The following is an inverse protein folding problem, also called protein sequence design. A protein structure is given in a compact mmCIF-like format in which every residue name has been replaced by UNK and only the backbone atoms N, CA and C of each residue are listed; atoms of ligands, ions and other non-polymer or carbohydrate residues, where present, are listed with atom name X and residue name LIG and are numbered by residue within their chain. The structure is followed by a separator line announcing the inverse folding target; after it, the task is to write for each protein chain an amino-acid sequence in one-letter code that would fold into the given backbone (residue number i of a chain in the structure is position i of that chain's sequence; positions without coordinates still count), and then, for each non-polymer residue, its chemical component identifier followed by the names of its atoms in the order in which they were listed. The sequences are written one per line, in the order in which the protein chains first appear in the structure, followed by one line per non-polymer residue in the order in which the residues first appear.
data_IF_047771587567
#
_entry.id   IF_047771587567
#
_cell.length_a   1.000
_cell.length_b   1.000
_cell.length_c   1.000
_cell.angle_alpha   90.00
_cell.angle_beta   90.00
_cell.angle_gamma   90.00
#
_symmetry.space_group_name_H-M   'P 1'
#
loop_
_entity.id
_entity.type
_entity.pdbx_description
1 polymer ?
#
# COMPACT_ATOMS: atom_id res chain seq x y z
N UNK A 1 22.11 18.96 0.70
CA UNK A 1 21.55 20.26 1.35
C UNK A 1 20.96 19.59 2.28
N UNK A 2 21.30 20.59 3.65
CA UNK A 2 21.09 19.80 4.68
C UNK A 2 19.51 20.43 5.57
N UNK A 3 18.56 20.58 4.70
CA UNK A 3 17.06 21.07 4.97
C UNK A 3 16.51 20.05 5.24
N UNK A 4 15.58 19.64 6.41
CA UNK A 4 14.68 18.73 6.77
C UNK A 4 13.77 18.58 5.56
N UNK A 5 12.89 17.24 5.66
CA UNK A 5 12.31 17.09 4.73
C UNK A 5 10.77 17.82 5.10
N UNK A 6 10.60 17.78 6.24
CA UNK A 6 9.70 18.68 6.61
C UNK A 6 8.81 20.33 6.04
N UNK A 7 10.43 20.23 5.59
CA UNK A 7 10.10 22.17 5.21
C UNK A 7 9.99 22.35 3.58
N UNK A 8 9.35 20.85 3.10
CA UNK A 8 9.68 20.87 2.04
C UNK A 8 7.62 20.28 1.72
N UNK A 9 7.03 20.30 3.23
CA UNK A 9 5.57 19.58 2.92
C UNK A 9 4.88 20.17 2.23
N UNK A 10 4.46 21.65 2.23
CA UNK A 10 4.03 22.40 1.75
C UNK A 10 4.03 22.33 -0.64
N UNK A 11 5.26 21.60 -0.82
CA UNK A 11 5.62 21.19 -2.56
C UNK A 11 5.17 19.65 -2.40
N UNK A 12 5.42 18.86 -1.01
CA UNK A 12 5.05 17.35 -1.43
C UNK A 12 3.24 17.30 -0.87
N UNK A 13 2.70 18.16 -0.43
CA UNK A 13 1.29 17.89 0.12
C UNK A 13 1.33 16.96 1.40
N UNK A 14 1.74 15.40 1.04
CA UNK A 14 1.65 14.22 1.92
C UNK A 14 3.19 13.01 1.73
N UNK A 15 3.77 12.65 2.68
CA UNK A 15 4.73 12.00 3.22
C UNK A 15 4.49 10.71 2.14
N UNK A 16 3.25 9.88 1.82
CA UNK A 16 3.07 9.12 1.59
C UNK A 16 2.65 9.18 -0.18
N UNK A 17 2.61 10.37 -0.54
CA UNK A 17 2.99 10.50 -2.19
C UNK A 17 4.59 10.60 -2.62
N UNK A 18 5.47 10.72 -1.65
CA UNK A 18 6.78 10.74 -1.97
C UNK A 18 6.68 9.64 -2.72
N UNK A 19 6.64 8.16 -1.70
CA UNK A 19 6.81 6.45 -1.64
C UNK A 19 5.98 6.46 -3.02
N UNK A 20 5.00 6.73 -3.34
CA UNK A 20 3.56 6.57 -4.16
C UNK A 20 4.46 7.26 -5.36
N UNK A 21 5.23 7.89 -5.41
CA UNK A 21 5.94 8.88 -6.50
C UNK A 21 7.22 8.12 -6.82
N UNK A 22 7.98 7.81 -6.33
CA UNK A 22 9.13 6.50 -6.68
C UNK A 22 8.41 5.07 -7.26
N UNK A 23 6.85 5.03 -6.70
CA UNK A 23 6.35 3.94 -7.31
C UNK A 23 6.15 3.99 -8.98
N UNK A 24 5.44 5.16 -8.93
CA UNK A 24 5.07 5.37 -10.68
C UNK A 24 6.09 5.64 -11.36
N UNK A 25 7.13 6.36 -10.80
CA UNK A 25 8.13 6.88 -11.57
C UNK A 25 8.71 5.24 -12.38
N UNK A 26 9.02 4.06 -11.35
CA UNK A 26 9.36 2.92 -12.01
C UNK A 26 8.38 2.12 -12.66
N UNK A 27 7.39 2.50 -12.43
CA UNK A 27 5.93 2.00 -13.48
C UNK A 27 4.73 2.57 -13.70
N UNK A 28 4.59 3.26 -14.59
CA UNK A 28 3.67 4.22 -14.48
C UNK A 28 1.99 3.70 -14.51
N UNK A 29 2.48 2.46 -14.48
CA UNK A 29 0.68 1.89 -14.15
C UNK A 29 0.92 0.79 -12.79
N UNK A 30 1.52 1.29 -11.59
CA UNK A 30 1.93 0.96 -11.01
C UNK A 30 0.21 1.03 -9.89
N UNK A 31 -0.56 -0.17 -9.02
CA UNK A 31 -1.80 -0.10 -8.34
C UNK A 31 -1.83 1.09 -7.57
N UNK A 32 -0.84 2.11 -7.31
CA UNK A 32 -0.90 3.19 -6.22
C UNK A 32 -2.18 2.82 -5.16
N UNK A 33 -3.52 3.28 -5.87
CA UNK A 33 -4.78 3.30 -5.14
C UNK A 33 -4.61 2.26 -3.54
N UNK A 34 -4.33 1.21 -4.10
CA UNK A 34 -4.57 0.03 -2.65
C UNK A 34 -3.38 -0.07 -1.44
N UNK A 35 -2.61 0.80 -1.93
CA UNK A 35 -1.30 0.89 -0.76
C UNK A 35 -1.46 2.46 -0.06
N UNK A 36 -2.49 3.65 -0.84
CA UNK A 36 -2.18 4.64 -0.87
C UNK A 36 -3.10 4.39 1.00
N UNK A 37 -3.84 3.99 1.54
CA UNK A 37 -4.50 4.06 3.02
C UNK A 37 -3.44 4.09 3.67
N UNK A 38 -2.52 2.62 3.63
CA UNK A 38 -1.50 2.33 4.63
C UNK A 38 -0.78 3.77 4.34
N UNK A 39 0.14 3.67 3.67
CA UNK A 39 0.83 4.53 3.47
C UNK A 39 0.83 5.93 4.55
N UNK A 40 -0.58 6.50 3.77
CA UNK A 40 -1.13 7.81 4.62
C UNK A 40 -0.98 7.50 6.08
N UNK A 41 -1.18 6.53 6.39
CA UNK A 41 -1.41 6.25 7.87
C UNK A 41 -0.44 5.93 8.77
N UNK A 42 0.96 5.63 7.74
CA UNK A 42 2.07 5.17 8.66
C UNK A 42 3.56 6.07 8.22
N UNK A 43 2.91 7.07 7.43
CA UNK A 43 4.25 7.79 6.71
C UNK A 43 3.96 9.39 7.22
N UNK A 44 4.80 10.06 7.92
CA UNK A 44 4.72 11.42 7.94
C UNK A 44 6.11 12.05 7.26
N UNK A 45 6.02 13.27 7.70
CA UNK A 45 7.91 13.57 7.14
C UNK A 45 8.79 13.53 7.98
N UNK A 46 9.96 13.72 7.94
CA UNK A 46 10.74 14.03 9.08
C UNK A 46 11.60 15.31 9.39
N UNK A 47 11.90 15.36 10.23
CA UNK A 47 13.12 16.03 10.82
C UNK A 47 14.35 16.55 10.23
N UNK A 48 15.04 15.05 9.58
CA UNK A 48 16.19 14.25 9.13
C UNK A 48 16.32 15.43 7.70
N UNK A 49 17.82 15.39 7.04
CA UNK A 49 17.81 16.18 6.01
C UNK A 49 16.96 15.47 4.90
N UNK A 50 16.56 16.00 3.57
CA UNK A 50 15.99 15.50 2.99
C UNK A 50 16.49 14.50 1.66
N UNK A 51 18.05 14.48 1.68
CA UNK A 51 18.98 13.78 1.04
C UNK A 51 18.97 11.96 1.70
N UNK A 52 18.66 12.18 3.20
CA UNK A 52 18.64 11.23 4.24
C UNK A 52 17.07 10.31 3.49
N UNK A 53 16.11 11.05 3.59
CA UNK A 53 14.56 10.53 3.94
C UNK A 53 14.32 10.04 2.62
N UNK A 54 14.67 10.96 1.13
CA UNK A 54 14.64 10.07 0.24
C UNK A 54 14.87 8.87 0.31
N UNK A 55 15.93 8.68 0.60
CA UNK A 55 16.66 6.81 0.43
C UNK A 55 15.81 6.02 1.29
N UNK A 56 15.25 6.56 2.46
CA UNK A 56 13.88 5.69 2.71
C UNK A 56 12.88 5.66 2.35
N UNK A 57 12.24 6.69 1.74
CA UNK A 57 11.53 6.89 0.77
C UNK A 57 11.58 5.47 -0.51
N UNK A 58 12.89 5.69 -1.01
CA UNK A 58 13.23 4.62 -1.87
C UNK A 58 12.84 3.26 -1.46
N UNK A 59 13.55 2.66 -0.44
CA UNK A 59 13.92 1.55 0.07
C UNK A 59 12.00 1.54 0.51
N UNK A 60 11.52 1.98 0.95
CA UNK A 60 9.65 1.87 1.47
C UNK A 60 9.04 1.73 -0.28
N UNK A 61 9.69 2.60 -1.46
CA UNK A 61 8.85 2.21 -2.49
C UNK A 61 9.12 0.66 -3.08
N UNK A 62 10.37 -0.05 -3.09
CA UNK A 62 10.76 -1.12 -2.99
C UNK A 62 10.14 -2.43 -2.62
N UNK A 63 10.19 -1.82 -1.61
CA UNK A 63 9.04 -2.93 -0.52
C UNK A 63 7.51 -3.04 -0.80
N UNK A 64 7.10 -1.98 -1.49
CA UNK A 64 5.87 -1.47 -1.60
C UNK A 64 5.66 -2.23 -2.85
N UNK A 65 6.87 -2.19 -3.75
CA UNK A 65 6.84 -2.70 -5.19
C UNK A 65 7.00 -4.54 -4.93
N UNK A 66 7.59 -5.19 -4.71
CA UNK A 66 7.59 -6.71 -3.77
C UNK A 66 6.61 -6.86 -3.47
N UNK A 67 5.67 -6.07 -2.59
CA UNK A 67 4.78 -6.61 -2.13
C UNK A 67 3.38 -6.57 -3.65
N UNK A 68 3.48 -5.26 -4.24
CA UNK A 68 2.63 -5.69 -5.22
C UNK A 68 2.93 -6.96 -6.21
N UNK A 69 3.93 -7.05 -6.74
CA UNK A 69 4.09 -8.52 -7.20
C UNK A 69 3.24 -9.50 -6.69
N UNK A 70 3.62 -9.51 -5.68
CA UNK A 70 3.06 -10.95 -4.32
C UNK A 70 1.64 -10.61 -4.44
N UNK A 71 0.80 -9.59 -4.55
CA UNK A 71 -0.58 -9.28 -4.81
C UNK A 71 -0.80 -9.31 -5.84
N UNK A 72 -0.30 -8.86 -6.72
CA UNK A 72 -0.53 -9.16 -8.42
C UNK A 72 -0.56 -10.79 -8.64
N UNK A 73 -0.05 -11.65 -8.24
CA UNK A 73 0.24 -13.21 -8.21
C UNK A 73 -1.36 -13.47 -7.50
N UNK A 74 -1.69 -13.16 -6.34
CA UNK A 74 -2.59 -13.61 -6.04
C UNK A 74 -4.35 -13.35 -7.12
N UNK A 75 -3.90 -11.82 -7.19
CA UNK A 75 -5.16 -10.98 -8.37
C UNK A 75 -5.63 -12.03 -9.26
N UNK A 76 -4.68 -12.55 -9.81
CA UNK A 76 -4.20 -13.17 -11.09
C UNK A 76 -4.64 -14.49 -10.70
N UNK A 77 -4.69 -15.36 -9.99
CA UNK A 77 -5.28 -16.65 -9.23
C UNK A 77 -7.08 -16.82 -9.20
N UNK A 78 -6.96 -15.19 -8.72
CA UNK A 78 -8.59 -15.10 -8.53
C UNK A 78 -9.36 -14.73 -9.36
N UNK A 79 -8.73 -13.99 -10.57
CA UNK A 79 -9.29 -13.32 -11.95
C UNK A 79 -9.14 -14.95 -12.74
N UNK A 80 -8.56 -16.28 -12.31
CA UNK A 80 -8.36 -17.19 -13.47
C UNK A 80 -9.43 -18.01 -12.75
N UNK A 81 -9.59 -18.04 -11.30
CA UNK A 81 -10.96 -18.74 -10.72
C UNK A 81 -12.39 -18.53 -11.17
N UNK A 82 -12.42 -17.31 -11.95
CA UNK A 82 -13.57 -16.26 -12.73
C UNK A 82 -14.22 -15.14 -11.47
N UNK A 83 -13.46 -14.57 -10.46
CA UNK A 83 -13.57 -13.75 -9.51
C UNK A 83 -12.83 -12.52 -10.64
N UNK A 84 -13.92 -11.89 -10.90
CA UNK A 84 -13.60 -10.12 -11.65
C UNK A 84 -14.84 -9.27 -10.86
N UNK A 85 -13.30 -8.03 -10.42
CA UNK A 85 -13.94 -6.59 -9.84
C UNK A 85 -12.69 -5.94 -9.76
N UNK A 86 -13.48 -4.63 -9.95
CA UNK A 86 -12.61 -3.10 -10.80
C UNK A 86 -11.72 -3.43 -9.29
N UNK A 87 -12.27 -3.77 -7.86
CA UNK A 87 -11.50 -4.03 -6.85
C UNK A 87 -11.42 -4.84 -6.31
N UNK A 88 -10.84 -5.72 -7.35
CA UNK A 88 -10.27 -7.00 -6.34
C UNK A 88 -8.76 -6.99 -6.06
N UNK A 89 -8.18 -5.62 -6.65
CA UNK A 89 -6.62 -5.68 -5.73
C UNK A 89 -6.81 -4.85 -4.33
N UNK A 90 -7.87 -3.90 -4.31
CA UNK A 90 -8.01 -3.45 -3.08
C UNK A 90 -8.98 -4.22 -1.94
N UNK A 91 -9.07 -5.51 -2.65
CA UNK A 91 -10.24 -6.22 -1.48
C UNK A 91 -8.65 -7.30 -1.35
N UNK A 92 -7.81 -7.93 -1.88
CA UNK A 92 -6.72 -8.68 -1.66
C UNK A 92 -5.66 -7.74 -0.57
N UNK A 93 -5.58 -6.44 -0.98
CA UNK A 93 -4.62 -5.68 0.02
C UNK A 93 -5.32 -5.37 1.60
N UNK A 94 -6.55 -5.22 1.45
CA UNK A 94 -7.25 -5.03 3.04
C UNK A 94 -7.66 -6.08 3.51
N UNK A 95 -7.54 -7.56 2.99
CA UNK A 95 -7.46 -8.89 3.60
C UNK A 95 -6.58 -9.51 4.30
N UNK A 96 -5.15 -8.88 3.79
CA UNK A 96 -3.65 -9.05 4.28
C UNK A 96 -3.26 -7.52 4.74
N UNK A 97 -4.09 -6.55 5.07
CA UNK A 97 -3.29 -5.79 6.01
C UNK A 97 -3.63 -5.89 7.23
N UNK A 98 -2.58 -6.13 8.50
CA UNK A 98 -2.57 -6.20 9.92
C UNK A 98 -3.43 -4.97 10.53
N UNK A 99 -3.10 -3.57 10.03
CA UNK A 99 -3.47 -2.43 10.84
C UNK A 99 -5.31 -2.32 11.18
N UNK A 100 -5.95 -3.31 10.38
CA UNK A 100 -7.47 -3.19 10.56
C UNK A 100 -7.83 -3.85 12.17
N UNK A 101 -7.08 -4.38 12.53
CA UNK A 101 -6.95 -5.00 14.26
C UNK A 101 -6.17 -4.38 15.23
N UNK A 102 -5.62 -3.26 14.84
CA UNK A 102 -4.65 -2.67 15.95
C UNK A 102 -5.44 -1.32 16.30
N UNK A 103 -6.04 -1.62 17.72
CA UNK A 103 -6.55 -0.29 18.43
C UNK A 103 -5.55 0.52 19.07
N UNK A 104 -4.20 0.35 18.73
CA UNK A 104 -3.13 1.11 19.61
C UNK A 104 -2.36 1.89 18.64
N UNK A 105 -1.02 1.81 18.89
CA UNK A 105 0.31 3.04 18.14
C UNK A 105 0.42 1.00 17.01
N UNK A 106 0.45 2.16 15.66
CA UNK A 106 0.54 0.88 15.13
C UNK A 106 2.14 0.58 15.07
N UNK A 107 2.50 -0.49 13.94
CA UNK A 107 3.98 -0.91 13.62
C UNK A 107 4.33 0.20 12.82
N UNK A 108 5.71 -0.12 12.97
CA UNK A 108 6.56 0.85 11.39
C UNK A 108 5.99 0.41 10.44
N UNK A 109 5.66 0.87 9.27
CA UNK A 109 5.39 1.17 7.81
C UNK A 109 6.03 -0.33 7.77
N UNK A 110 7.54 -0.71 7.69
CA UNK A 110 8.11 -1.59 7.44
C UNK A 110 7.97 -3.07 7.46
N UNK A 111 7.62 -2.94 8.94
CA UNK A 111 7.36 -4.21 9.29
C UNK A 111 5.28 -4.68 9.12
N UNK A 112 4.85 -3.51 9.03
CA UNK A 112 3.48 -3.69 7.94
C UNK A 112 3.35 -4.43 7.20
N UNK A 113 4.39 -3.70 5.62
CA UNK A 113 4.67 -3.81 4.50
C UNK A 113 5.46 -5.95 4.69
N UNK A 114 6.46 -5.78 5.40
CA UNK A 114 6.88 -7.57 5.45
C UNK A 114 5.54 -8.67 5.50
N UNK A 115 5.13 -8.28 6.90
CA UNK A 115 3.69 -9.14 7.49
C UNK A 115 2.72 -8.93 6.24
N UNK A 116 2.59 -7.92 5.61
CA UNK A 116 1.19 -8.09 4.56
C UNK A 116 2.36 -8.99 3.16
N UNK A 117 3.49 -8.55 2.55
CA UNK A 117 3.71 -9.79 2.57
C UNK A 117 3.76 -11.06 2.18
N UNK A 118 4.44 -11.59 3.66
CA UNK A 118 3.75 -13.00 4.11
C UNK A 118 2.81 -13.50 3.79
N UNK A 119 1.69 -12.34 4.21
CA UNK A 119 0.21 -13.08 4.09
C UNK A 119 -0.30 -13.06 2.64
N UNK A 120 0.06 -12.34 2.13
CA UNK A 120 0.19 -12.88 0.39
C UNK A 120 0.69 -13.71 0.09
N UNK A 121 1.65 -13.84 0.55
CA UNK A 121 2.42 -15.26 0.28
C UNK A 121 1.49 -16.80 0.69
N UNK A 122 0.98 -16.79 1.79
CA UNK A 122 -0.11 -17.32 2.26
C UNK A 122 -1.62 -17.43 1.99
N UNK A 123 -1.98 -16.01 1.44
CA UNK A 123 -3.21 -16.17 0.81
C UNK A 123 -3.86 -17.29 -0.23
N UNK A 124 -5.15 -18.23 0.86
CA UNK A 124 -5.89 -18.74 0.49
C UNK A 124 -6.99 -18.28 -0.53
N UNK A 125 -6.18 -18.90 -2.01
CA UNK A 125 -7.95 -18.10 -3.15
C UNK A 125 -9.05 -18.94 -3.23
N UNK A 126 -9.10 -20.13 -3.10
CA UNK A 126 -9.77 -21.27 -2.84
C UNK A 126 -11.09 -20.86 -1.37
N UNK A 127 -10.61 -20.09 0.23
CA UNK A 127 -11.86 -19.81 0.18
C UNK A 127 -12.08 -18.53 0.13
N UNK A 128 -11.87 -17.71 -1.19
CA UNK A 128 -12.82 -16.60 -1.59
C UNK A 128 -14.32 -16.72 -2.13
N UNK A 129 -14.88 -16.51 -2.27
CA UNK A 129 -16.03 -16.42 -3.04
C UNK A 129 -16.63 -15.12 -3.67
N UNK A 130 -17.76 -15.25 -4.63
CA UNK A 130 -18.14 -13.70 -5.37
C UNK A 130 -18.46 -13.08 -4.19
N UNK A 131 -19.50 -13.48 -3.51
CA UNK A 131 -20.30 -13.19 -2.33
C UNK A 131 -19.43 -11.92 -1.44
N UNK A 132 -17.98 -12.25 -1.49
CA UNK A 132 -17.19 -11.74 -0.56
C UNK A 132 -16.57 -10.48 -1.28
N UNK A 133 -16.39 -10.38 -2.47
CA UNK A 133 -16.44 -9.14 -3.17
C UNK A 133 -17.55 -7.66 -3.03
N UNK A 134 -18.60 -8.21 -2.85
CA UNK A 134 -19.66 -7.38 -2.99
C UNK A 134 -19.04 -6.40 -1.66
N UNK A 135 -19.18 -6.50 -0.62
CA UNK A 135 -18.60 -5.90 0.76
C UNK A 135 -17.39 -5.28 0.51
N UNK A 136 -16.78 -4.82 -1.20
CA UNK A 136 -14.87 -4.58 -0.56
C UNK A 136 -15.03 -3.13 -1.84
N UNK A 137 -16.29 -2.94 -2.39
CA UNK A 137 -16.65 -1.47 -2.94
C UNK A 137 -16.92 -0.55 -1.97
N UNK A 138 -16.15 0.81 -1.10
CA UNK A 138 -16.13 1.11 -0.08
C UNK A 138 -17.64 1.86 -0.24
N UNK A 139 -17.75 2.54 1.27
CA UNK A 139 -19.15 3.52 1.10
C UNK A 139 -18.99 4.66 -0.26
N UNK A 140 -19.87 4.72 -0.80
CA UNK A 140 -19.84 5.72 -1.77
C UNK A 140 -19.26 7.27 -1.28
N UNK A 141 -18.09 8.08 -1.98
CA UNK A 141 -18.15 9.23 -1.36
C UNK A 141 -19.34 10.17 -1.31
N UNK A 142 -19.62 10.47 -0.33
CA UNK A 142 -21.10 11.71 -0.53
C UNK A 142 -20.76 12.58 -0.55
N UNK A 143 -20.54 13.11 -2.36
CA UNK A 143 -20.56 14.62 -2.62
C UNK A 143 -20.36 15.55 -1.48
#
# INVERSE_FOLDING_TARGET
GTRPEESFAFYLEEAALVTLGLCYEKKGNFAGGAYAPILRRLESFSDEPLRKTIVEHEKRAEMVFGLEERVAEVVAKLRARGLASPYLRTFVVARINPLRWIKGEPPPLEEVLKTMRERAAKFNTDKIKQEDLATAGGVPDDD
#
